data_IF_374658804224
#
_entry.id   IF_374658804224
#
_cell.length_a   1.000
_cell.length_b   1.000
_cell.length_c   1.000
_cell.angle_alpha   90.00
_cell.angle_beta   90.00
_cell.angle_gamma   90.00
#
_symmetry.space_group_name_H-M   'P 1'
#
loop_
_entity.id
_entity.type
_entity.pdbx_description
1 polymer ?
#
# COMPACT_ATOMS: atom_id res chain seq x y z
N UNK A 1 15.87 3.56 4.79
CA UNK A 1 13.96 3.48 4.57
C UNK A 1 13.27 2.78 5.63
N UNK A 2 12.17 2.88 6.33
CA UNK A 2 11.73 2.12 7.41
C UNK A 2 10.76 1.27 6.32
N UNK A 3 9.93 0.52 7.08
CA UNK A 3 8.43 -0.16 6.65
C UNK A 3 7.18 0.73 6.04
N UNK A 4 6.89 1.74 6.82
CA UNK A 4 6.02 2.48 6.28
C UNK A 4 6.51 3.32 5.07
N UNK A 5 7.75 4.03 5.13
CA UNK A 5 8.60 4.87 3.96
C UNK A 5 8.24 3.26 2.62
N UNK A 6 8.44 1.56 3.00
CA UNK A 6 8.26 1.23 1.88
C UNK A 6 7.13 1.26 1.92
N UNK A 7 5.83 1.31 2.30
CA UNK A 7 4.46 0.94 1.98
C UNK A 7 4.40 2.35 1.23
N UNK A 8 4.34 3.38 1.35
CA UNK A 8 3.95 4.24 0.85
C UNK A 8 4.55 4.52 -0.61
N UNK A 9 6.44 3.99 -1.00
CA UNK A 9 6.58 4.41 -2.01
C UNK A 9 5.83 3.39 -2.95
N UNK A 10 6.26 1.95 -2.42
CA UNK A 10 5.13 1.13 -2.94
C UNK A 10 3.72 1.32 -3.64
N UNK A 11 2.76 1.98 -2.66
CA UNK A 11 1.40 2.69 -3.08
C UNK A 11 1.55 3.65 -4.32
N UNK A 12 2.84 4.66 -4.43
CA UNK A 12 2.46 5.72 -5.11
C UNK A 12 3.44 4.97 -6.59
N UNK A 13 3.92 4.11 -6.15
CA UNK A 13 4.38 3.42 -7.71
C UNK A 13 3.23 2.36 -8.52
N UNK A 14 2.42 1.75 -7.17
CA UNK A 14 1.17 1.49 -7.89
C UNK A 14 0.06 1.98 -8.60
N UNK A 15 0.16 3.27 -8.72
CA UNK A 15 -0.53 4.28 -8.84
C UNK A 15 -1.94 4.36 -7.82
N UNK A 16 -1.79 3.55 -7.13
CA UNK A 16 -3.43 3.71 -5.91
C UNK A 16 -3.42 4.10 -4.82
N UNK A 17 -1.74 5.02 -4.51
CA UNK A 17 -1.85 5.75 -3.16
C UNK A 17 -3.01 6.83 -2.43
N UNK A 18 -4.01 6.86 -3.72
CA UNK A 18 -5.54 8.00 -3.56
C UNK A 18 -6.09 7.12 -3.03
N UNK A 19 -6.62 5.51 -3.83
CA UNK A 19 -7.48 5.31 -3.88
C UNK A 19 -7.85 4.01 -2.44
N UNK A 20 -7.92 4.74 -1.66
CA UNK A 20 -7.94 4.29 -0.50
C UNK A 20 -8.77 3.22 -0.11
N UNK A 21 -10.19 3.00 -1.13
CA UNK A 21 -10.97 2.15 -0.56
C UNK A 21 -10.29 0.70 -1.22
N UNK A 22 -9.76 0.96 -2.79
CA UNK A 22 -9.04 0.16 -3.26
C UNK A 22 -8.11 -0.83 -2.19
N UNK A 23 -7.18 0.12 -1.66
CA UNK A 23 -5.92 -0.49 -0.66
C UNK A 23 -6.59 -1.46 0.66
N UNK A 24 -8.00 -0.66 1.00
CA UNK A 24 -8.72 -1.55 1.95
C UNK A 24 -9.28 -2.69 1.41
N UNK A 25 -9.93 -2.83 0.34
CA UNK A 25 -10.26 -3.76 -0.60
C UNK A 25 -9.42 -4.96 -0.57
N UNK A 26 -8.25 -4.77 -0.85
CA UNK A 26 -6.90 -5.76 -1.35
C UNK A 26 -6.49 -6.15 -0.13
N UNK A 27 -6.62 -5.40 0.74
CA UNK A 27 -6.32 -5.98 2.57
C UNK A 27 -7.40 -7.25 3.02
N UNK A 28 -8.56 -6.75 2.51
CA UNK A 28 -9.84 -7.36 2.94
C UNK A 28 -10.10 -9.13 2.35
N UNK A 29 -9.71 -8.92 0.85
CA UNK A 29 -9.54 -9.95 0.13
C UNK A 29 -8.95 -10.92 0.64
N UNK A 30 -7.78 -10.49 1.30
CA UNK A 30 -6.81 -11.44 1.90
C UNK A 30 -7.03 -12.00 3.57
N UNK A 31 -8.20 -11.51 3.88
CA UNK A 31 -8.71 -11.70 5.42
C UNK A 31 -8.82 -10.80 6.34
N UNK A 32 -7.99 -9.68 5.96
CA UNK A 32 -7.24 -8.58 7.10
C UNK A 32 -8.41 -7.36 6.80
N UNK A 33 -9.54 -6.95 8.27
CA UNK A 33 -10.19 -5.85 8.09
C UNK A 33 -9.01 -4.83 8.62
N UNK A 34 -8.82 -4.06 8.11
CA UNK A 34 -8.35 -3.05 8.17
C UNK A 34 -9.20 -1.70 8.14
N UNK A 35 -9.22 -0.38 8.75
CA UNK A 35 -9.80 0.29 8.85
C UNK A 35 -9.27 1.79 8.11
N UNK A 36 -10.02 2.61 7.79
CA UNK A 36 -9.37 4.37 6.94
C UNK A 36 -8.43 4.64 7.82
N UNK A 37 -8.86 4.85 9.07
CA UNK A 37 -7.40 5.32 10.05
C UNK A 37 -6.10 5.15 10.30
N UNK A 38 -6.55 3.13 10.73
CA UNK A 38 -5.34 2.39 10.52
C UNK A 38 -4.26 2.68 9.52
N UNK A 39 -5.02 2.73 8.01
CA UNK A 39 -4.15 2.93 6.81
C UNK A 39 -3.77 3.97 6.99
N UNK A 40 -4.41 5.29 7.43
CA UNK A 40 -3.99 6.48 7.47
C UNK A 40 -2.66 7.15 8.49
N UNK A 41 -2.56 5.84 9.35
CA UNK A 41 -1.80 6.23 10.65
C UNK A 41 -0.26 5.13 9.83
N UNK A 42 -0.22 4.14 9.11
CA UNK A 42 0.76 4.13 8.60
C UNK A 42 1.69 4.65 7.43
N UNK A 43 0.98 5.57 6.96
CA UNK A 43 0.97 6.36 6.10
C UNK A 43 1.63 7.63 6.67
N UNK A 44 1.82 7.71 7.84
CA UNK A 44 2.30 9.32 8.57
C UNK A 44 3.99 9.25 8.65
N UNK A 45 4.50 10.17 8.92
CA UNK A 45 6.17 9.96 8.97
C UNK A 45 6.11 9.81 10.76
N UNK A 46 7.73 8.87 11.27
CA UNK A 46 7.55 8.50 12.30
C UNK A 46 7.59 9.75 13.07
N UNK A 47 7.72 11.49 12.93
CA UNK A 47 7.85 12.26 14.25
C UNK A 47 5.85 12.47 14.42
N UNK A 48 5.16 11.96 13.86
CA UNK A 48 3.63 11.83 14.17
C UNK A 48 3.19 11.25 15.09
N UNK A 49 2.32 11.96 16.28
CA UNK A 49 2.35 11.58 17.32
C UNK A 49 1.09 10.05 17.10
N UNK A 50 0.42 10.16 15.92
CA UNK A 50 -0.39 8.86 15.66
C UNK A 50 0.15 7.56 14.67
N UNK A 51 1.42 8.17 14.27
CA UNK A 51 2.50 6.94 13.55
C UNK A 51 2.16 5.66 14.27
N UNK A 52 1.44 4.86 12.99
CA UNK A 52 2.00 3.24 13.56
C UNK A 52 2.80 2.61 12.59
N UNK A 53 3.12 1.52 13.19
CA UNK A 53 4.42 1.24 11.94
C UNK A 53 3.26 0.16 11.28
N UNK A 54 3.58 -0.21 9.90
CA UNK A 54 3.14 -1.16 8.71
C UNK A 54 3.51 -2.22 9.22
N UNK A 55 2.28 -3.42 9.30
CA UNK A 55 2.22 -4.44 9.67
C UNK A 55 2.99 -5.33 8.24
N UNK A 56 3.86 -6.64 8.65
CA UNK A 56 4.06 -7.66 7.17
C UNK A 56 3.44 -7.66 6.53
N UNK A 57 2.07 -8.44 7.04
CA UNK A 57 0.68 -8.75 5.86
C UNK A 57 0.47 -7.47 4.77
N UNK A 58 0.92 -6.47 5.09
CA UNK A 58 0.29 -5.44 4.72
C UNK A 58 1.30 -5.08 3.42
N UNK A 59 2.48 -5.17 3.96
CA UNK A 59 3.71 -5.38 2.80
C UNK A 59 3.60 -6.67 1.66
N UNK A 60 3.15 -7.81 2.28
CA UNK A 60 3.42 -8.51 1.60
C UNK A 60 2.44 -8.51 0.50
N UNK A 61 1.04 -8.11 0.59
CA UNK A 61 -0.49 -8.07 -0.05
C UNK A 61 -0.18 -7.34 -1.07
N UNK A 62 0.91 -6.04 -0.97
CA UNK A 62 1.16 -4.78 -1.74
C UNK A 62 1.86 -5.07 -2.56
N UNK A 63 2.73 -5.92 -2.16
CA UNK A 63 4.01 -7.14 -2.94
C UNK A 63 3.56 -7.47 -4.12
N UNK A 64 2.20 -8.53 -3.44
CA UNK A 64 1.55 -9.48 -4.57
C UNK A 64 0.81 -8.50 -5.80
N UNK A 65 -0.26 -8.39 -5.35
CA UNK A 65 -0.87 -6.72 -6.46
C UNK A 65 -0.40 -6.51 -7.19
N UNK A 66 1.15 -5.92 -6.71
CA UNK A 66 1.82 -5.43 -7.94
C UNK A 66 2.71 -6.28 -9.00
N UNK A 67 3.07 -7.55 -8.50
CA UNK A 67 3.26 -9.17 -9.20
C UNK A 67 2.32 -9.14 -10.04
N UNK A 68 1.06 -9.19 -9.52
CA UNK A 68 -0.77 -9.67 -10.25
C UNK A 68 -0.49 -8.60 -11.33
N UNK A 69 -0.44 -7.33 -11.04
CA UNK A 69 -0.47 -6.03 -11.79
C UNK A 69 0.23 -6.40 -13.43
N UNK A 70 2.02 -6.81 -13.23
CA UNK A 70 3.00 -6.73 -13.81
C UNK A 70 2.32 -8.08 -14.61
N UNK A 71 2.12 -9.22 -14.31
CA UNK A 71 1.66 -10.48 -14.72
C UNK A 71 0.50 -10.16 -15.85
N UNK A 72 -0.12 -9.77 -15.36
CA UNK A 72 -1.37 -9.41 -16.16
C UNK A 72 -1.54 -8.49 -17.03
N UNK A 73 0.17 -7.73 -17.56
CA UNK A 73 0.44 -6.49 -18.59
C UNK A 73 -0.24 -5.07 -17.89
N UNK A 74 -0.95 -5.57 -16.76
CA UNK A 74 -1.91 -4.02 -15.86
C UNK A 74 -0.54 -3.23 -15.56
N UNK A 75 0.74 -3.53 -15.84
CA UNK A 75 1.44 -2.53 -14.66
C UNK A 75 1.25 -1.06 -14.77
N UNK A 76 0.99 -0.39 -14.35
CA UNK A 76 1.26 0.64 -14.28
C UNK A 76 3.16 1.27 -14.16
N UNK A 77 3.71 0.93 -15.06
CA UNK A 77 4.89 1.64 -15.54
C UNK A 77 4.67 2.32 -16.47
N UNK A 78 4.02 3.60 -16.22
CA UNK A 78 3.98 4.67 -17.15
C UNK A 78 5.37 5.34 -17.23
N UNK A 79 5.53 4.84 -18.88
CA UNK A 79 6.88 5.48 -19.69
C UNK A 79 5.49 7.01 -19.57
N UNK A 80 6.30 8.00 -18.73
CA UNK A 80 6.45 9.22 -19.13
C UNK A 80 7.31 9.63 -20.29
N UNK A 81 6.22 9.72 -21.40
CA UNK A 81 6.23 10.55 -22.57
C UNK A 81 6.63 11.51 -22.48
#
# INVERSE_FOLDING_TARGET
MNKNQIFNNLLHLSGIANETDKILNLLQERGYQVSANQLRNWRRGVENRHFRHVPDYALEIIFDYLFEQKRNHQGYFTENK
#
